data_IF_921858425194
#
_entry.id   IF_921858425194
#
_cell.length_a   1.000
_cell.length_b   1.000
_cell.length_c   1.000
_cell.angle_alpha   90.00
_cell.angle_beta   90.00
_cell.angle_gamma   90.00
#
_symmetry.space_group_name_H-M   'P 1'
#
loop_
_entity.id
_entity.type
_entity.pdbx_description
1 polymer ?
#
# COMPACT_ATOMS: atom_id res chain seq x y z
N UNK A 1 8.23 -4.94 10.89
CA UNK A 1 8.54 -3.88 9.18
C UNK A 1 8.10 -5.06 8.02
N UNK A 2 7.75 -4.65 7.57
CA UNK A 2 7.84 -4.78 5.78
C UNK A 2 7.87 -4.46 4.69
N UNK A 3 7.64 -5.18 3.29
CA UNK A 3 8.43 -4.73 2.39
C UNK A 3 7.50 -4.43 1.37
N UNK A 4 7.17 -3.12 0.39
CA UNK A 4 7.09 -2.37 -0.64
C UNK A 4 7.69 -2.20 -1.41
N UNK A 5 6.71 -2.86 -2.47
CA UNK A 5 7.65 -3.02 -4.16
C UNK A 5 9.56 -3.14 -3.92
N UNK A 6 9.22 -4.29 -3.31
CA UNK A 6 11.18 -4.98 -2.72
C UNK A 6 11.85 -4.13 -1.67
N UNK A 7 11.16 -2.75 -1.29
CA UNK A 7 11.92 -2.03 -0.73
C UNK A 7 11.70 -2.18 1.27
N UNK A 8 12.05 -1.79 1.77
CA UNK A 8 11.94 -2.36 3.80
C UNK A 8 11.32 -0.98 4.02
N UNK A 9 10.04 -1.16 4.91
CA UNK A 9 9.61 0.00 5.22
C UNK A 9 8.87 -0.43 6.47
N UNK A 10 9.48 0.79 7.82
CA UNK A 10 9.50 0.39 9.00
C UNK A 10 7.50 0.28 9.27
N UNK A 11 7.48 -0.58 10.12
CA UNK A 11 5.58 -0.78 10.28
C UNK A 11 5.53 0.11 11.93
N UNK A 12 4.37 0.21 11.99
CA UNK A 12 3.77 0.84 12.88
C UNK A 12 2.41 0.46 13.70
N UNK A 13 2.03 -0.40 14.37
CA UNK A 13 0.61 -0.70 14.61
C UNK A 13 -0.04 0.34 14.77
N UNK A 14 -1.30 -0.32 13.99
CA UNK A 14 -2.90 0.88 13.26
C UNK A 14 -2.39 1.31 12.34
N UNK A 15 -1.18 1.17 11.63
CA UNK A 15 -0.80 1.77 10.37
C UNK A 15 -2.02 0.73 9.14
N UNK A 16 -2.36 2.13 8.40
CA UNK A 16 -3.62 1.48 7.19
C UNK A 16 -2.37 2.00 6.01
N UNK A 17 -3.32 1.44 4.95
CA UNK A 17 -3.19 1.41 3.17
C UNK A 17 -2.50 2.82 2.94
N UNK A 18 -3.78 3.77 3.70
CA UNK A 18 -3.63 5.69 3.27
C UNK A 18 -2.80 5.62 4.10
N UNK A 19 -2.13 5.55 5.34
CA UNK A 19 -1.61 5.83 5.99
C UNK A 19 0.08 5.86 5.11
N UNK A 20 0.07 4.40 4.79
CA UNK A 20 1.44 4.09 3.99
C UNK A 20 1.32 5.01 2.67
N UNK A 21 0.34 5.10 1.86
CA UNK A 21 0.50 5.99 0.93
C UNK A 21 0.81 7.64 1.00
N UNK A 22 0.47 8.17 2.23
CA UNK A 22 0.27 8.97 2.73
C UNK A 22 2.09 9.65 3.14
N UNK A 23 2.88 8.82 3.87
CA UNK A 23 4.08 8.57 4.13
C UNK A 23 4.94 8.21 3.00
N UNK A 24 4.51 8.01 1.88
CA UNK A 24 5.35 7.56 0.82
C UNK A 24 5.69 9.48 0.04
N UNK A 25 4.67 9.73 0.11
CA UNK A 25 4.26 11.46 -0.54
C UNK A 25 4.81 11.72 -1.75
N UNK A 26 3.97 10.68 -2.77
CA UNK A 26 4.49 10.24 -4.04
C UNK A 26 2.87 10.89 -5.15
N UNK A 27 3.48 11.77 -6.23
CA UNK A 27 2.48 11.96 -6.77
C UNK A 27 1.37 10.87 -7.55
N UNK A 28 2.21 9.27 -7.43
CA UNK A 28 0.97 8.14 -7.95
C UNK A 28 -0.51 8.27 -7.21
N UNK A 29 -1.44 8.31 -8.61
CA UNK A 29 -2.41 7.16 -8.17
C UNK A 29 -1.94 5.79 -8.42
N UNK A 30 -2.90 5.33 -7.18
CA UNK A 30 -2.91 3.80 -7.08
C UNK A 30 -4.46 3.38 -7.40
N UNK A 31 -4.15 2.30 -8.28
CA UNK A 31 -5.64 1.89 -8.31
C UNK A 31 -6.36 0.53 -7.82
N UNK A 32 -4.71 -0.19 -6.85
CA UNK A 32 -5.13 -1.34 -5.89
C UNK A 32 -3.87 -1.45 -5.33
N UNK A 33 -3.66 -1.86 -4.21
CA UNK A 33 -2.49 -2.32 -3.59
C UNK A 33 -2.68 -3.80 -3.29
N UNK A 34 -2.05 -4.68 -3.59
CA UNK A 34 -1.88 -6.27 -2.92
C UNK A 34 -0.71 -6.14 -1.82
N UNK A 35 -1.99 -6.86 -0.75
CA UNK A 35 -0.98 -7.24 0.55
C UNK A 35 -1.03 -8.56 0.60
N UNK A 36 0.16 -8.84 0.49
CA UNK A 36 0.33 -10.62 0.39
C UNK A 36 -0.79 -11.34 -0.51
N UNK A 37 -1.42 -11.93 -0.65
CA UNK A 37 -2.16 -12.65 -1.51
C UNK A 37 -3.74 -11.66 -2.19
N UNK A 38 -4.19 -10.92 -1.12
CA UNK A 38 -5.30 -10.08 -1.00
C UNK A 38 -4.74 -8.89 -2.27
N UNK A 39 -5.87 -8.37 -2.94
CA UNK A 39 -6.31 -7.31 -3.22
C UNK A 39 -6.91 -5.97 -2.38
N UNK A 40 -7.06 -5.23 -2.29
CA UNK A 40 -7.42 -3.76 -1.71
C UNK A 40 -7.46 -2.64 -2.66
N UNK A 41 -8.50 -1.84 -2.71
CA UNK A 41 -8.88 -1.06 -3.72
C UNK A 41 -9.53 0.31 -2.57
N UNK A 42 -9.41 1.27 -3.44
CA UNK A 42 -10.58 2.41 -2.89
C UNK A 42 -11.89 1.93 -2.69
N UNK A 43 -12.62 2.39 -1.64
CA UNK A 43 -12.11 3.36 -0.53
C UNK A 43 -11.73 2.36 0.62
N UNK A 44 -11.55 0.93 0.88
CA UNK A 44 -10.66 0.45 2.16
C UNK A 44 -9.46 0.77 2.27
N UNK A 45 -8.42 1.90 0.77
CA UNK A 45 -7.47 1.72 2.05
C UNK A 45 -6.88 2.80 3.09
N UNK A 46 -8.74 2.65 3.82
CA UNK A 46 -8.08 4.34 5.24
C UNK A 46 -9.15 2.92 5.87
N UNK A 47 -9.30 1.86 5.54
CA UNK A 47 -10.01 0.79 7.22
C UNK A 47 -8.85 -0.48 6.55
N UNK A 48 -8.52 -0.66 5.66
CA UNK A 48 -7.25 -1.87 5.79
C UNK A 48 -5.85 -1.41 6.49
N UNK A 49 -6.02 -2.59 7.42
CA UNK A 49 -4.65 -2.61 8.31
C UNK A 49 -3.72 -3.15 7.67
N UNK A 50 -2.46 -2.80 7.76
CA UNK A 50 -1.34 -3.66 7.36
C UNK A 50 -0.61 -4.19 8.11
N UNK A 51 -0.68 -5.75 8.07
CA UNK A 51 -0.13 -6.69 8.82
C UNK A 51 1.39 -6.21 8.98
N UNK A 52 2.01 -7.03 10.12
CA UNK A 52 3.25 -6.93 10.51
C UNK A 52 3.59 -7.80 9.15
N UNK A 53 5.34 -8.03 8.90
CA UNK A 53 5.94 -9.06 7.97
C UNK A 53 5.01 -9.14 6.73
N UNK A 54 4.32 -8.10 6.22
CA UNK A 54 3.59 -8.35 4.96
C UNK A 54 4.44 -7.77 3.85
N UNK A 55 4.11 -8.22 2.38
CA UNK A 55 4.89 -8.22 1.40
C UNK A 55 3.55 -7.18 0.86
N UNK A 56 3.89 -5.73 0.21
CA UNK A 56 3.10 -5.15 -0.60
C UNK A 56 3.34 -4.90 -1.82
N UNK A 57 2.09 -4.62 -2.75
CA UNK A 57 3.06 -4.43 -4.05
C UNK A 57 1.75 -2.95 -4.43
N UNK A 58 2.31 -1.19 -5.10
CA UNK A 58 1.35 -0.60 -5.28
C UNK A 58 1.57 -0.73 -6.69
N UNK A 59 -0.01 -1.06 -7.34
CA UNK A 59 0.00 -0.68 -9.07
C UNK A 59 -0.72 0.61 -8.97
N UNK A 60 0.41 1.31 -9.73
CA UNK A 60 0.02 2.75 -10.30
C UNK A 60 -0.62 2.62 -11.09
N UNK A 61 -1.87 3.66 -11.62
CA UNK A 61 -2.98 3.87 -12.92
C UNK A 61 -1.27 3.99 -13.70
N UNK A 62 -2.00 3.79 -14.58
CA UNK A 62 -1.27 4.05 -16.06
C UNK A 62 -2.47 4.34 -17.15
N UNK A 63 -2.45 5.82 -17.34
CA UNK A 63 -3.49 6.14 -18.25
C UNK A 63 -2.70 5.79 -19.64
N UNK A 64 -3.47 4.70 -20.69
CA UNK A 64 -3.32 4.38 -21.72
C UNK A 64 -3.51 5.42 -22.79
N UNK A 65 -2.55 5.81 -23.59
CA UNK A 65 -2.61 6.45 -24.75
C UNK A 65 -2.65 5.27 -26.03
#
# INVERSE_FOLDING_TARGET
MFTVNEKKVTWREGMTVADLLNDLNDSYTYILVRINHKQVSRPDFDKTLIPDNSELFLVPMVAGG
#
